data_IF_773242697455
#
_entry.id   IF_773242697455
#
_cell.length_a   1.000
_cell.length_b   1.000
_cell.length_c   1.000
_cell.angle_alpha   90.00
_cell.angle_beta   90.00
_cell.angle_gamma   90.00
#
_symmetry.space_group_name_H-M   'P 1'
#
loop_
_entity.id
_entity.type
_entity.pdbx_description
1 polymer ?
#
# COMPACT_ATOMS: atom_id res chain seq x y z
N UNK A 1 -7.91 -38.97 7.77
CA UNK A 1 -7.50 -37.84 8.80
C UNK A 1 -6.51 -36.92 7.47
N UNK A 2 -5.36 -37.82 7.09
CA UNK A 2 -4.90 -37.15 6.03
C UNK A 2 -5.35 -36.19 5.40
N UNK A 3 -6.57 -36.24 4.56
CA UNK A 3 -7.34 -35.76 3.26
C UNK A 3 -7.52 -34.19 3.63
N UNK A 4 -7.84 -33.92 5.36
CA UNK A 4 -8.82 -33.04 5.89
C UNK A 4 -7.62 -32.05 5.71
N UNK A 5 -6.20 -32.12 6.00
CA UNK A 5 -5.24 -31.49 6.10
C UNK A 5 -4.79 -30.71 4.22
N UNK A 6 -4.51 -31.71 3.44
CA UNK A 6 -4.68 -31.22 2.07
C UNK A 6 -5.19 -30.29 1.33
N UNK A 7 -6.48 -30.36 1.84
CA UNK A 7 -7.76 -29.74 1.38
C UNK A 7 -8.00 -28.09 2.07
N UNK A 8 -7.68 -28.42 3.53
CA UNK A 8 -7.40 -26.81 4.05
C UNK A 8 -5.93 -26.22 3.45
N UNK A 9 -4.71 -26.90 3.63
CA UNK A 9 -3.46 -26.27 2.79
C UNK A 9 -3.93 -25.56 1.23
N UNK A 10 -4.71 -26.48 0.92
CA UNK A 10 -5.03 -25.90 -0.94
C UNK A 10 -6.09 -24.90 -0.93
N UNK A 11 -7.01 -24.64 0.18
CA UNK A 11 -8.11 -23.54 0.31
C UNK A 11 -7.48 -22.54 0.79
N UNK A 12 -6.47 -22.51 1.75
CA UNK A 12 -5.31 -21.23 2.37
C UNK A 12 -4.75 -20.78 1.19
N UNK A 13 -4.37 -21.42 0.51
CA UNK A 13 -3.18 -20.62 -0.78
C UNK A 13 -4.10 -20.45 -1.96
N UNK A 14 -5.42 -20.56 -2.30
CA UNK A 14 -6.33 -19.69 -2.78
C UNK A 14 -6.77 -18.85 -2.58
N UNK A 15 -6.94 -18.80 -1.45
CA UNK A 15 -7.64 -17.51 -0.52
C UNK A 15 -6.26 -16.62 -0.82
N UNK A 16 -4.69 -16.53 0.06
CA UNK A 16 -3.87 -15.74 -0.09
C UNK A 16 -3.85 -14.93 -1.47
N UNK A 17 -3.64 -16.29 -2.67
CA UNK A 17 -3.94 -15.52 -3.76
C UNK A 17 -4.93 -14.33 -4.34
N UNK A 18 -6.19 -14.77 -4.46
CA UNK A 18 -7.55 -13.86 -4.37
C UNK A 18 -7.36 -12.98 -3.36
N UNK A 19 -6.82 -12.44 -2.57
CA UNK A 19 -6.05 -11.46 -1.81
C UNK A 19 -5.46 -10.86 -2.31
N UNK A 20 -4.15 -11.26 -2.89
CA UNK A 20 -2.99 -11.00 -3.52
C UNK A 20 -3.32 -10.37 -4.64
N UNK A 21 -4.15 -10.94 -5.62
CA UNK A 21 -5.08 -10.16 -6.81
C UNK A 21 -5.56 -8.82 -6.03
N UNK A 22 -6.45 -9.14 -5.17
CA UNK A 22 -7.62 -7.81 -5.25
C UNK A 22 -6.63 -6.28 -4.73
N UNK A 23 -5.75 -6.88 -3.70
CA UNK A 23 -4.97 -5.82 -2.98
C UNK A 23 -4.30 -5.48 -4.36
N UNK A 24 -3.64 -6.30 -5.47
CA UNK A 24 -2.62 -5.68 -6.79
C UNK A 24 -3.82 -4.98 -7.20
N UNK A 25 -4.92 -5.49 -7.61
CA UNK A 25 -5.76 -4.59 -8.59
C UNK A 25 -6.26 -3.41 -7.82
N UNK A 26 -6.53 -3.35 -6.89
CA UNK A 26 -6.96 -1.89 -5.80
C UNK A 26 -5.57 -1.35 -5.79
N UNK A 27 -4.30 -1.36 -5.65
CA UNK A 27 -3.05 -0.71 -5.53
C UNK A 27 -3.08 -0.15 -7.35
N UNK A 28 -3.16 -0.85 -7.92
CA UNK A 28 -3.03 -0.58 -9.90
C UNK A 28 -3.92 1.23 -10.10
N UNK A 29 -5.78 0.30 -9.33
CA UNK A 29 -6.54 1.37 -9.55
C UNK A 29 -6.09 2.44 -8.79
N UNK A 30 -5.48 2.91 -7.64
CA UNK A 30 -5.11 3.70 -6.74
C UNK A 30 -4.03 4.46 -7.58
N UNK A 31 -2.99 3.84 -7.85
CA UNK A 31 -1.91 4.00 -8.61
C UNK A 31 -2.59 5.10 -9.90
N UNK A 32 -3.31 4.90 -10.80
CA UNK A 32 -3.95 5.52 -11.94
C UNK A 32 -4.94 6.78 -11.16
N UNK A 33 -5.06 7.16 -10.26
CA UNK A 33 -5.54 8.29 -9.88
C UNK A 33 -4.36 9.07 -9.43
N UNK A 34 -3.44 8.42 -8.35
CA UNK A 34 -2.24 9.21 -8.39
C UNK A 34 -1.59 9.69 -9.29
N UNK A 35 -1.06 8.71 -10.40
CA UNK A 35 -1.05 9.94 -11.48
C UNK A 35 -1.33 10.65 -12.39
N UNK A 36 -2.73 10.69 -12.83
CA UNK A 36 -3.57 11.12 -12.64
C UNK A 36 -3.39 12.53 -11.77
N UNK A 37 -3.67 13.08 -10.91
CA UNK A 37 -3.26 14.17 -9.71
C UNK A 37 -1.78 14.47 -10.23
N UNK A 38 -0.47 14.10 -9.97
CA UNK A 38 0.57 14.13 -10.30
C UNK A 38 0.86 14.41 -11.76
N UNK A 39 0.50 14.34 -12.82
CA UNK A 39 0.25 15.24 -14.31
C UNK A 39 -0.78 16.42 -14.33
N UNK A 40 -2.15 16.65 -13.26
CA UNK A 40 -2.18 18.11 -13.01
C UNK A 40 -1.34 18.74 -12.82
N UNK A 41 -1.08 18.42 -11.44
CA UNK A 41 -0.33 19.44 -10.40
C UNK A 41 1.03 19.93 -10.74
N UNK A 42 1.52 19.06 -11.50
CA UNK A 42 3.17 19.46 -11.94
C UNK A 42 3.91 18.80 -10.35
N UNK A 43 4.98 17.82 -10.63
CA UNK A 43 5.50 16.95 -9.43
C UNK A 43 6.37 17.76 -8.72
N UNK A 44 6.52 19.15 -8.90
CA UNK A 44 6.89 20.32 -7.71
C UNK A 44 5.98 20.62 -6.92
N UNK A 45 4.93 21.13 -7.69
CA UNK A 45 3.43 21.01 -6.43
C UNK A 45 3.23 20.31 -5.75
N UNK A 46 3.29 19.15 -6.07
CA UNK A 46 3.07 17.58 -5.79
C UNK A 46 3.81 17.28 -4.36
N UNK A 47 4.77 17.31 -4.70
CA UNK A 47 6.20 17.13 -3.25
C UNK A 47 6.13 18.41 -2.74
N UNK A 48 5.90 19.82 -3.35
CA UNK A 48 5.81 20.84 -2.30
C UNK A 48 4.94 21.57 -1.59
N UNK A 49 3.65 20.19 -1.63
CA UNK A 49 2.62 21.04 -0.13
C UNK A 49 3.24 20.43 1.00
N UNK A 50 3.54 21.48 2.17
CA UNK A 50 4.12 20.68 3.07
C UNK A 50 3.09 20.34 3.87
N UNK A 51 3.75 19.46 4.86
CA UNK A 51 2.92 19.07 6.03
C UNK A 51 2.74 17.40 5.49
N UNK A 52 1.33 17.70 6.27
CA UNK A 52 0.53 15.87 6.29
C UNK A 52 0.21 15.75 4.77
N UNK A 53 -0.03 16.24 4.10
CA UNK A 53 -0.49 16.18 2.46
C UNK A 53 0.74 15.43 1.77
N UNK A 54 1.82 15.75 1.88
CA UNK A 54 2.85 15.44 1.01
C UNK A 54 3.11 13.65 1.88
N UNK A 55 2.96 13.58 3.29
CA UNK A 55 3.72 12.19 3.69
C UNK A 55 2.22 11.36 3.28
N UNK A 56 1.12 11.68 3.15
CA UNK A 56 0.10 11.43 2.38
C UNK A 56 0.36 10.43 1.13
N UNK A 57 0.36 11.72 0.18
CA UNK A 57 1.41 10.86 -1.52
C UNK A 57 2.53 10.53 -1.37
N UNK A 58 3.31 10.26 -0.25
CA UNK A 58 4.31 9.88 -0.26
C UNK A 58 4.06 8.28 0.13
N UNK A 59 3.11 7.84 1.20
CA UNK A 59 2.83 7.17 1.47
C UNK A 59 1.64 6.47 0.65
N UNK A 60 0.74 6.93 0.37
CA UNK A 60 0.24 6.29 -1.18
C UNK A 60 0.79 5.76 -1.77
N UNK A 61 2.06 6.59 -2.37
CA UNK A 61 2.84 6.60 -3.49
C UNK A 61 3.43 4.94 -3.81
N UNK A 62 4.24 5.16 -1.75
CA UNK A 62 4.76 3.89 -1.54
C UNK A 62 4.22 2.40 -1.42
N UNK A 63 2.76 2.27 -0.76
CA UNK A 63 2.28 1.52 -0.81
C UNK A 63 2.31 0.61 -2.48
N UNK A 64 1.20 1.28 -3.26
CA UNK A 64 1.10 1.00 -4.44
C UNK A 64 2.49 0.53 -5.09
N UNK A 65 3.42 1.05 -5.39
CA UNK A 65 4.76 0.85 -5.78
C UNK A 65 5.10 -0.55 -5.31
N UNK A 66 5.34 -0.69 -4.01
CA UNK A 66 5.90 -1.85 -3.28
C UNK A 66 4.71 -3.08 -3.56
N UNK A 67 3.20 -2.58 -3.46
CA UNK A 67 2.47 -3.98 -3.84
C UNK A 67 2.28 -4.15 -4.94
N UNK A 68 2.66 -3.56 -6.30
CA UNK A 68 2.97 -3.86 -8.02
C UNK A 68 4.01 -4.87 -7.74
N UNK A 69 5.23 -4.53 -7.40
CA UNK A 69 6.24 -4.74 -7.62
C UNK A 69 7.25 -6.10 -6.36
N UNK A 70 5.76 -6.81 -5.83
CA UNK A 70 6.06 -7.63 -5.06
C UNK A 70 5.75 -9.15 -5.85
N UNK A 71 4.54 -8.87 -6.77
CA UNK A 71 4.31 -9.86 -7.53
C UNK A 71 5.69 -9.83 -8.42
N UNK A 72 5.72 -9.19 -9.20
CA UNK A 72 6.90 -8.53 -10.03
C UNK A 72 8.06 -9.41 -9.49
N UNK A 73 8.73 -9.15 -8.62
CA UNK A 73 9.95 -9.39 -7.24
C UNK A 73 9.85 -11.14 -7.53
N UNK A 74 8.49 -11.57 -7.13
CA UNK A 74 8.08 -12.89 -7.23
C UNK A 74 7.89 -13.99 -8.05
N UNK A 75 7.57 -13.77 -9.07
CA UNK A 75 7.37 -14.57 -10.40
C UNK A 75 8.58 -14.09 -11.41
N UNK A 76 9.23 -13.08 -11.46
CA UNK A 76 9.95 -12.66 -12.33
C UNK A 76 11.49 -13.14 -11.84
N UNK A 77 11.64 -12.76 -10.78
CA UNK A 77 12.73 -12.77 -10.46
C UNK A 77 13.28 -13.93 -9.56
N UNK A 78 12.35 -14.79 -8.84
CA UNK A 78 12.23 -15.72 -8.05
C UNK A 78 12.53 -14.92 -6.79
N UNK A 79 12.81 -13.92 -6.53
CA UNK A 79 13.16 -13.72 -5.04
C UNK A 79 12.15 -13.50 -3.99
N UNK A 80 11.67 -14.85 -3.59
CA UNK A 80 10.25 -15.12 -2.42
C UNK A 80 10.91 -13.70 -1.24
N UNK A 81 12.38 -13.47 -0.71
CA UNK A 81 12.49 -12.70 0.58
C UNK A 81 12.53 -11.21 -0.13
N UNK A 82 13.01 -11.03 -1.26
CA UNK A 82 12.36 -9.32 -1.17
C UNK A 82 11.16 -9.18 -2.07
N UNK A 83 9.83 -10.17 -2.64
CA UNK A 83 8.64 -10.06 -2.05
C UNK A 83 8.34 -9.80 -0.99
N UNK A 84 8.63 -10.42 0.13
CA UNK A 84 8.00 -10.66 1.25
C UNK A 84 8.53 -9.29 2.07
N UNK A 85 9.78 -8.73 1.71
CA UNK A 85 9.70 -7.22 2.59
C UNK A 85 9.32 -6.24 1.63
N UNK A 86 9.18 -6.59 0.47
CA UNK A 86 8.28 -5.47 -0.47
C UNK A 86 6.55 -5.36 0.23
N UNK A 87 6.33 -6.82 0.72
CA UNK A 87 4.91 -6.27 0.96
C UNK A 87 4.28 -6.02 2.44
N UNK A 88 5.74 -6.06 3.39
CA UNK A 88 5.63 -5.61 4.52
C UNK A 88 6.34 -3.90 4.38
N UNK A 89 6.61 -3.59 3.74
CA UNK A 89 6.95 -2.49 3.41
C UNK A 89 5.88 -1.85 2.59
N UNK A 90 4.71 -2.58 2.27
CA UNK A 90 3.41 -1.96 1.56
C UNK A 90 2.54 -2.24 3.06
N UNK A 91 2.68 -3.27 3.56
CA UNK A 91 1.40 -3.15 4.72
C UNK A 91 1.88 -2.12 5.37
N UNK A 92 3.22 -1.38 6.09
CA UNK A 92 3.77 -0.68 6.57
C UNK A 92 3.62 0.71 6.12
N UNK A 93 3.24 1.08 5.27
CA UNK A 93 2.69 2.57 3.69
C UNK A 93 1.54 2.54 4.23
N UNK A 94 1.05 1.76 3.95
CA UNK A 94 -0.79 1.43 4.28
C UNK A 94 -1.27 1.73 5.47
N UNK A 95 -0.69 1.25 6.83
CA UNK A 95 -0.78 2.06 8.03
C UNK A 95 -0.81 3.45 7.95
N UNK A 96 0.44 3.54 7.82
CA UNK A 96 0.75 5.47 7.68
C UNK A 96 -0.10 6.18 6.75
N UNK A 97 -0.52 5.48 5.95
CA UNK A 97 -1.64 5.98 5.23
C UNK A 97 -2.67 6.25 6.07
N UNK A 98 -3.15 5.11 6.53
CA UNK A 98 -4.68 5.24 7.95
C UNK A 98 -4.49 6.47 8.62
N UNK A 99 -3.07 6.63 9.33
CA UNK A 99 -3.10 6.94 10.33
C UNK A 99 -3.11 8.69 9.68
N UNK A 100 -2.67 8.92 8.80
CA UNK A 100 -2.85 10.32 7.88
C UNK A 100 -3.95 10.64 7.45
N UNK A 101 -4.87 9.95 6.98
CA UNK A 101 -6.21 9.67 6.42
C UNK A 101 -7.00 10.35 8.01
N UNK A 102 -6.86 9.32 9.20
CA UNK A 102 -7.15 10.30 10.20
C UNK A 102 -7.20 11.42 10.64
N UNK A 103 -6.54 12.28 9.86
CA UNK A 103 -5.93 13.40 10.20
C UNK A 103 -7.11 14.51 9.29
N UNK A 104 -7.68 14.04 8.26
CA UNK A 104 -8.45 14.79 7.34
C UNK A 104 -10.19 14.58 8.09
N UNK A 105 -9.98 13.91 9.41
CA UNK A 105 -11.63 14.18 10.04
C UNK A 105 -11.45 15.13 11.03
N UNK A 106 -12.20 16.11 11.14
CA UNK A 106 -12.29 17.50 12.23
C UNK A 106 -12.20 17.07 13.50
N UNK A 107 -12.28 15.88 14.09
CA UNK A 107 -12.13 15.33 15.69
C UNK A 107 -11.16 14.80 15.86
N UNK A 108 -10.16 14.53 15.11
CA UNK A 108 -8.97 13.71 15.07
C UNK A 108 -7.54 14.48 14.60
N UNK A 109 -7.80 15.92 14.01
CA UNK A 109 -7.03 16.44 13.38
C UNK A 109 -6.20 17.08 14.55
N UNK A 110 -6.64 17.66 15.80
CA UNK A 110 -5.71 17.96 16.57
C UNK A 110 -4.63 17.02 17.01
N UNK A 111 -5.13 16.24 16.81
CA UNK A 111 -4.25 15.17 18.00
C UNK A 111 -2.83 14.69 17.59
N UNK A 112 -2.84 14.69 16.04
CA UNK A 112 -1.92 14.66 15.65
C UNK A 112 -0.76 15.60 15.33
N UNK A 113 -1.52 16.93 15.45
CA UNK A 113 -0.78 17.89 15.36
C UNK A 113 0.21 18.08 15.99
N UNK A 114 -0.43 18.07 17.39
CA UNK A 114 0.59 17.59 18.47
C UNK A 114 1.41 16.38 18.41
N UNK A 115 1.41 15.72 17.91
CA UNK A 115 2.73 14.41 17.94
C UNK A 115 3.77 15.06 16.79
N UNK A 116 3.38 16.05 16.06
CA UNK A 116 4.07 16.39 14.81
C UNK A 116 5.05 17.79 15.10
N UNK A 117 4.52 18.36 16.34
CA UNK A 117 5.29 19.50 16.91
C UNK A 117 6.25 18.56 18.07
#
# INVERSE_FOLDING_TARGET
DSAGGLLSSTRGQLLRLCCECALTVHAVHKLRIEVKELWKERWGTYFGMGGAMALENCASLAYCTSTICAPALRFVLGATHMADAALALASFACWLYLAFFLLGVKITGPTIVMVME
#
